data_IF_641943988019
#
_entry.id   IF_641943988019
#
_cell.length_a   1.000
_cell.length_b   1.000
_cell.length_c   1.000
_cell.angle_alpha   90.00
_cell.angle_beta   90.00
_cell.angle_gamma   90.00
#
_symmetry.space_group_name_H-M   'P 1'
#
loop_
_entity.id
_entity.type
_entity.pdbx_description
1 polymer ?
#
# COMPACT_ATOMS: atom_id res chain seq x y z
N UNK A 1 -21.41 -0.78 11.12
CA UNK A 1 -20.64 -1.59 11.37
C UNK A 1 -19.54 -1.94 10.27
N UNK A 2 -18.49 -2.52 11.09
CA UNK A 2 -16.62 -1.99 10.56
C UNK A 2 -16.08 -2.95 10.08
N UNK A 3 -14.55 -2.81 9.65
CA UNK A 3 -14.08 -4.40 9.29
C UNK A 3 -12.86 -4.35 10.55
N UNK A 4 -12.88 -3.74 11.74
CA UNK A 4 -12.13 -3.57 12.74
C UNK A 4 -11.71 -4.80 13.51
N UNK A 5 -12.99 -5.62 13.43
CA UNK A 5 -12.67 -7.29 14.54
C UNK A 5 -12.50 -8.25 13.85
N UNK A 6 -12.24 -7.58 12.41
CA UNK A 6 -11.94 -9.50 11.12
C UNK A 6 -10.14 -9.40 10.89
N UNK A 7 -9.59 -8.44 11.92
CA UNK A 7 -8.07 -8.37 11.58
C UNK A 7 -7.97 -9.77 12.77
N UNK A 8 -8.25 -9.53 13.96
CA UNK A 8 -8.46 -10.45 15.15
C UNK A 8 -9.10 -11.78 15.01
N UNK A 9 -9.84 -11.68 14.12
CA UNK A 9 -10.65 -13.12 13.65
C UNK A 9 -9.60 -14.06 12.72
N UNK A 10 -9.17 -13.22 11.55
CA UNK A 10 -8.22 -14.12 11.23
C UNK A 10 -6.86 -14.47 11.71
N UNK A 11 -6.07 -13.67 13.17
CA UNK A 11 -5.55 -13.53 13.37
C UNK A 11 -5.67 -14.72 14.83
N UNK A 12 -6.66 -15.54 15.06
CA UNK A 12 -7.43 -16.12 15.96
C UNK A 12 -7.41 -17.51 15.49
N UNK A 13 -7.38 -17.37 13.85
CA UNK A 13 -8.06 -18.54 13.31
C UNK A 13 -6.86 -19.72 13.02
N UNK A 14 -6.65 -20.45 13.72
CA UNK A 14 -6.21 -22.10 13.46
C UNK A 14 -6.37 -22.91 12.40
N UNK A 15 -7.95 -22.88 11.29
CA UNK A 15 -7.51 -23.70 10.39
C UNK A 15 -6.87 -23.15 8.95
N UNK A 16 -7.80 -24.29 8.31
CA UNK A 16 -6.90 -24.18 6.61
C UNK A 16 -7.91 -23.41 5.62
N UNK A 17 -8.79 -23.02 5.97
CA UNK A 17 -9.83 -22.34 4.97
C UNK A 17 -10.25 -21.09 5.23
N UNK A 18 -9.34 -20.21 5.84
CA UNK A 18 -10.15 -18.76 6.34
C UNK A 18 -10.94 -18.10 5.30
N UNK A 19 -10.36 -18.32 3.96
CA UNK A 19 -11.64 -17.51 2.90
C UNK A 19 -13.03 -18.35 3.60
N UNK A 20 -13.39 -19.14 3.65
CA UNK A 20 -14.76 -19.72 3.38
C UNK A 20 -15.30 -19.23 5.21
N UNK A 21 -14.08 -20.01 6.08
CA UNK A 21 -14.93 -20.13 7.20
C UNK A 21 -14.90 -18.58 8.58
N UNK A 22 -13.63 -17.61 7.83
CA UNK A 22 -13.80 -16.49 8.47
C UNK A 22 -14.44 -15.52 7.36
N UNK A 23 -13.78 -15.05 6.07
CA UNK A 23 -14.28 -14.21 5.19
C UNK A 23 -15.39 -13.99 4.52
N UNK A 24 -15.99 -15.54 4.40
CA UNK A 24 -16.91 -15.39 3.67
C UNK A 24 -18.14 -15.63 5.07
N UNK A 25 -18.17 -15.83 5.61
CA UNK A 25 -18.42 -15.58 7.09
C UNK A 25 -19.10 -14.06 7.52
N UNK A 26 -18.17 -13.53 7.60
CA UNK A 26 -17.97 -12.15 7.46
C UNK A 26 -19.01 -11.48 6.67
N UNK A 27 -19.10 -11.70 5.46
CA UNK A 27 -19.16 -11.11 4.28
C UNK A 27 -20.93 -11.23 4.33
N UNK A 28 -21.35 -12.09 4.38
CA UNK A 28 -22.82 -12.63 5.03
C UNK A 28 -23.60 -12.05 6.01
N UNK A 29 -22.69 -11.93 6.57
CA UNK A 29 -23.46 -11.03 8.19
C UNK A 29 -22.96 -9.66 8.08
N UNK A 30 -21.94 -9.06 7.28
CA UNK A 30 -22.00 -7.56 7.55
C UNK A 30 -22.30 -7.04 5.75
N UNK A 31 -23.01 -7.22 5.02
CA UNK A 31 -23.11 -7.02 4.08
C UNK A 31 -23.30 -5.11 3.64
N UNK A 32 -24.11 -4.45 4.74
CA UNK A 32 -23.75 -3.17 5.00
C UNK A 32 -22.63 -2.63 5.26
N UNK A 33 -21.53 -2.86 5.77
CA UNK A 33 -20.14 -2.17 5.78
C UNK A 33 -19.30 -2.55 4.54
N UNK A 34 -20.07 -3.14 3.88
CA UNK A 34 -19.20 -2.56 2.11
C UNK A 34 -20.14 -1.83 1.08
N UNK A 35 -21.25 -1.24 1.55
CA UNK A 35 -22.19 -0.14 1.05
C UNK A 35 -21.21 1.36 0.99
N UNK A 36 -20.74 1.53 2.03
CA UNK A 36 -19.87 2.85 1.96
C UNK A 36 -18.28 2.93 0.93
N UNK A 37 -17.72 1.70 0.92
CA UNK A 37 -17.26 1.35 -0.16
C UNK A 37 -17.60 1.62 -1.57
N UNK A 38 -18.36 1.01 -1.69
CA UNK A 38 -18.89 1.28 -2.89
C UNK A 38 -19.25 2.50 -3.22
N UNK A 39 -20.13 3.42 -2.49
CA UNK A 39 -20.47 4.82 -2.22
C UNK A 39 -18.33 5.83 -2.60
N UNK A 40 -17.98 5.43 -2.03
CA UNK A 40 -16.54 6.01 -2.92
C UNK A 40 -15.76 5.88 -3.87
N UNK A 41 -16.23 4.57 -3.86
CA UNK A 41 -15.64 4.16 -5.46
C UNK A 41 -16.35 4.81 -6.47
N UNK A 42 -17.80 4.82 -6.66
CA UNK A 42 -18.43 5.69 -7.65
C UNK A 42 -18.59 7.16 -7.35
N UNK A 43 -18.10 7.59 -6.53
CA UNK A 43 -17.67 9.36 -6.23
C UNK A 43 -15.81 9.27 -6.65
N UNK A 44 -15.90 8.38 -6.54
CA UNK A 44 -13.77 8.76 -7.29
C UNK A 44 -13.56 8.63 -8.98
N UNK A 45 -14.68 7.78 -9.56
CA UNK A 45 -14.06 7.65 -10.67
C UNK A 45 -13.77 8.51 -11.59
N UNK A 46 -14.41 10.26 -11.39
CA UNK A 46 -13.85 11.09 -11.99
C UNK A 46 -13.13 12.88 -11.19
N UNK A 47 -13.00 12.41 -10.23
CA UNK A 47 -12.69 13.30 -8.79
C UNK A 47 -12.09 12.77 -7.65
N UNK A 48 -11.43 13.68 -7.33
CA UNK A 48 -10.47 13.22 -6.09
C UNK A 48 -11.94 13.41 -4.69
N UNK A 49 -12.59 12.51 -4.51
CA UNK A 49 -13.70 12.96 -3.20
C UNK A 49 -13.07 13.56 -2.18
N UNK A 50 -13.79 14.45 -1.32
CA UNK A 50 -13.51 14.80 -0.10
C UNK A 50 -14.68 13.84 0.65
N UNK A 51 -13.73 12.79 1.83
CA UNK A 51 -14.46 12.11 2.56
C UNK A 51 -14.53 12.28 3.72
N UNK A 52 -15.04 11.78 4.96
CA UNK A 52 -15.27 11.90 6.23
C UNK A 52 -14.45 11.19 6.86
N UNK A 53 -13.75 12.07 8.15
CA UNK A 53 -12.81 10.68 8.73
C UNK A 53 -13.00 9.28 9.16
N UNK A 54 -14.70 9.13 9.61
CA UNK A 54 -15.50 8.05 9.55
C UNK A 54 -15.14 7.00 8.15
N UNK A 55 -15.23 7.83 6.67
CA UNK A 55 -14.96 6.70 5.53
C UNK A 55 -13.43 6.47 5.54
N UNK A 56 -12.57 7.71 5.85
CA UNK A 56 -11.33 7.65 5.90
C UNK A 56 -10.77 6.29 6.85
N UNK A 57 -11.40 6.25 8.20
CA UNK A 57 -11.20 5.09 8.67
C UNK A 57 -11.84 3.83 8.34
N UNK A 58 -13.26 4.02 7.99
CA UNK A 58 -13.32 2.52 7.29
C UNK A 58 -12.96 2.00 6.31
N UNK A 59 -11.98 2.78 5.15
CA UNK A 59 -10.74 2.59 4.43
C UNK A 59 -9.71 1.93 5.04
N UNK A 60 -9.35 2.22 5.74
CA UNK A 60 -8.02 1.93 6.86
C UNK A 60 -7.74 0.73 7.48
N UNK A 61 -9.54 0.52 7.81
CA UNK A 61 -9.51 -0.52 8.46
C UNK A 61 -9.39 -2.01 7.62
N UNK A 62 -10.72 -1.54 6.32
CA UNK A 62 -10.63 -2.50 5.40
C UNK A 62 -9.30 -2.90 4.57
N UNK A 63 -8.45 -2.01 4.47
CA UNK A 63 -6.99 -2.14 3.82
C UNK A 63 -5.93 -2.67 4.75
N UNK A 64 -6.11 -2.41 6.58
CA UNK A 64 -5.60 -3.15 7.54
C UNK A 64 -5.86 -5.20 7.10
N UNK A 65 -7.10 -5.63 6.77
CA UNK A 65 -7.89 -6.78 6.42
C UNK A 65 -6.81 -7.08 4.81
N UNK A 66 -6.67 -6.34 4.38
CA UNK A 66 -5.96 -6.68 3.22
C UNK A 66 -4.29 -7.13 3.45
N UNK A 67 -4.08 -5.89 4.31
CA UNK A 67 -2.63 -6.12 4.33
C UNK A 67 -2.21 -7.75 4.85
N UNK A 68 -3.07 -8.04 5.78
CA UNK A 68 -2.86 -9.18 6.61
C UNK A 68 -3.08 -10.40 5.74
N UNK A 69 -3.80 -10.55 4.53
CA UNK A 69 -4.30 -11.29 3.91
C UNK A 69 -3.18 -11.88 2.78
N UNK A 70 -2.62 -10.52 2.48
CA UNK A 70 -1.13 -10.43 1.37
C UNK A 70 -0.02 -11.34 2.37
N UNK A 71 0.15 -11.34 3.77
CA UNK A 71 1.31 -12.08 4.12
C UNK A 71 1.79 -13.30 3.79
N UNK A 72 -0.07 -14.39 3.26
CA UNK A 72 0.24 -15.22 2.50
C UNK A 72 1.34 -15.18 1.45
N UNK A 73 1.10 -14.72 0.67
CA UNK A 73 2.14 -14.38 -0.76
C UNK A 73 3.45 -13.92 -0.34
N UNK A 74 3.90 -13.59 1.11
CA UNK A 74 5.14 -12.86 1.09
C UNK A 74 6.24 -14.20 1.36
N UNK A 75 7.60 -13.33 1.56
CA UNK A 75 8.40 -14.15 2.39
C UNK A 75 9.04 -13.49 3.30
N UNK A 76 9.72 -14.21 4.50
CA UNK A 76 10.51 -13.42 5.67
C UNK A 76 9.62 -13.02 6.52
N UNK A 77 10.64 -12.33 7.86
CA UNK A 77 10.07 -12.28 9.18
C UNK A 77 10.19 -10.66 9.43
N UNK A 78 9.84 -9.82 9.18
CA UNK A 78 10.42 -8.82 9.34
C UNK A 78 9.01 -8.22 10.21
N UNK A 79 7.57 -8.49 9.91
CA UNK A 79 6.90 -8.57 10.89
C UNK A 79 7.26 -9.00 12.60
N UNK A 80 8.17 -9.67 12.61
CA UNK A 80 8.21 -10.24 14.17
C UNK A 80 8.05 -11.47 14.15
N UNK A 81 7.31 -11.96 12.74
CA UNK A 81 6.60 -13.71 13.30
C UNK A 81 7.04 -14.25 12.17
N UNK A 82 7.06 -15.55 12.06
CA UNK A 82 6.81 -16.64 11.60
C UNK A 82 5.42 -17.44 10.86
N UNK A 83 4.30 -16.96 11.21
CA UNK A 83 2.73 -16.82 10.78
C UNK A 83 2.79 -16.81 9.59
N UNK A 84 3.16 -17.00 8.58
CA UNK A 84 2.86 -17.19 7.03
C UNK A 84 1.65 -16.59 6.64
N UNK A 85 0.47 -16.13 7.54
CA UNK A 85 -0.85 -15.54 7.27
C UNK A 85 -1.65 -16.34 6.90
N UNK A 86 -3.17 -16.02 6.73
CA UNK A 86 -3.68 -16.57 6.69
C UNK A 86 -3.86 -17.74 5.40
N UNK A 87 -4.63 -18.89 5.91
CA UNK A 87 -4.59 -19.65 4.50
C UNK A 87 -5.66 -19.60 3.88
N UNK A 88 -5.35 -18.88 2.63
CA UNK A 88 -5.74 -18.75 1.48
C UNK A 88 -5.16 -18.49 0.07
N UNK A 89 -5.78 -18.79 -1.30
CA UNK A 89 -5.33 -18.50 -2.71
C UNK A 89 -5.14 -17.13 -2.38
N UNK A 90 -4.77 -16.95 -3.91
CA UNK A 90 -4.30 -16.06 -5.02
C UNK A 90 -5.95 -15.57 -5.21
N UNK A 91 -6.42 -16.56 -5.63
CA UNK A 91 -7.88 -16.19 -6.37
C UNK A 91 -9.11 -15.89 -5.06
N UNK A 92 -8.85 -16.54 -3.74
CA UNK A 92 -9.87 -16.17 -2.92
C UNK A 92 -9.20 -14.84 -2.68
N UNK A 93 -8.40 -14.51 -2.57
CA UNK A 93 -7.66 -12.96 -1.79
C UNK A 93 -8.50 -11.92 -3.31
N UNK A 94 -8.64 -12.30 -4.24
CA UNK A 94 -9.37 -11.40 -5.52
C UNK A 94 -10.73 -11.66 -5.29
N UNK A 95 -10.95 -12.80 -4.76
CA UNK A 95 -12.75 -12.77 -4.69
C UNK A 95 -13.30 -12.24 -3.55
N UNK A 96 -12.46 -11.96 -2.46
CA UNK A 96 -12.70 -11.23 -1.53
C UNK A 96 -12.37 -9.71 -1.67
N UNK A 97 -11.37 -9.18 -2.35
CA UNK A 97 -11.49 -7.66 -2.60
C UNK A 97 -12.81 -7.39 -3.83
N UNK A 98 -12.90 -8.25 -4.42
CA UNK A 98 -13.93 -7.90 -5.25
C UNK A 98 -15.25 -7.65 -4.66
N UNK A 99 -15.75 -8.51 -3.55
CA UNK A 99 -16.84 -8.60 -2.62
C UNK A 99 -16.47 -7.47 -1.82
N UNK A 100 -15.33 -6.74 -1.70
CA UNK A 100 -16.07 -5.26 -0.78
C UNK A 100 -15.64 -4.51 -1.91
N UNK A 101 -15.91 -4.37 -3.09
CA UNK A 101 -16.39 -3.37 -3.81
C UNK A 101 -14.75 -2.91 -5.22
N UNK A 102 -13.88 -3.66 -4.53
CA UNK A 102 -12.86 -3.59 -5.69
C UNK A 102 -12.36 -3.81 -6.50
N UNK A 103 -11.69 -2.91 -7.57
CA UNK A 103 -11.37 -3.45 -9.17
C UNK A 103 -9.77 -3.95 -8.74
N UNK A 104 -9.80 -5.62 -9.14
CA UNK A 104 -8.75 -6.30 -9.30
C UNK A 104 -7.52 -6.16 -10.61
N UNK A 105 -7.02 -5.35 -10.50
CA UNK A 105 -5.51 -5.40 -11.58
C UNK A 105 -4.54 -5.35 -11.74
N UNK A 106 -3.84 -6.07 -12.63
CA UNK A 106 -2.90 -6.76 -12.80
C UNK A 106 -1.84 -5.99 -14.18
N UNK A 107 -1.47 -4.78 -13.60
CA UNK A 107 -0.33 -4.11 -14.80
C UNK A 107 0.40 -4.89 -15.09
N UNK A 108 1.12 -4.61 -16.53
CA UNK A 108 2.13 -5.53 -16.99
C UNK A 108 3.49 -4.35 -16.91
N UNK A 109 3.47 -3.58 -17.04
CA UNK A 109 4.35 -2.15 -17.02
C UNK A 109 4.60 -2.00 -15.87
N UNK A 110 6.00 -1.39 -15.73
CA UNK A 110 6.16 -1.02 -14.44
C UNK A 110 5.58 -0.07 -13.95
N UNK A 111 4.93 0.48 -12.39
CA UNK A 111 4.73 1.83 -12.40
C UNK A 111 4.96 1.93 -10.77
N UNK A 112 5.30 2.86 -9.99
CA UNK A 112 5.65 3.30 -8.77
C UNK A 112 3.83 3.28 -8.07
N UNK A 113 3.21 3.91 -9.09
CA UNK A 113 1.14 3.59 -8.25
C UNK A 113 1.08 2.99 -8.18
N UNK A 114 1.25 1.67 -9.77
CA UNK A 114 0.11 0.07 -9.12
C UNK A 114 1.12 -0.54 -8.40
N UNK A 115 2.52 -0.65 -8.54
CA UNK A 115 3.56 -1.33 -7.84
C UNK A 115 4.33 -1.46 -6.58
N UNK A 116 4.17 -2.24 -5.91
CA UNK A 116 5.59 -2.38 -5.07
C UNK A 116 6.69 -3.38 -4.60
N UNK A 117 7.74 -2.78 -4.79
CA UNK A 117 8.82 -3.76 -5.09
C UNK A 117 9.38 -4.60 -3.85
N UNK A 118 8.96 -6.16 -4.07
CA UNK A 118 9.20 -7.44 -3.21
C UNK A 118 10.37 -7.92 -3.33
N UNK A 119 11.20 -8.07 -4.44
CA UNK A 119 12.35 -8.17 -4.58
C UNK A 119 12.75 -7.37 -5.89
N UNK A 120 14.12 -7.46 -6.18
CA UNK A 120 14.84 -6.78 -7.12
C UNK A 120 16.12 -8.13 -7.72
N UNK A 121 16.06 -7.63 -9.02
CA UNK A 121 17.26 -8.60 -9.76
C UNK A 121 17.98 -7.18 -10.52
N UNK A 122 18.98 -7.40 -10.16
CA UNK A 122 19.68 -5.92 -10.84
C UNK A 122 20.39 -6.93 -11.88
N UNK A 123 19.91 -6.07 -13.00
CA UNK A 123 20.69 -6.37 -15.09
C UNK A 123 21.62 -5.48 -15.42
N UNK A 124 22.16 -6.33 -15.77
CA UNK A 124 23.86 -5.38 -16.32
C UNK A 124 23.85 -4.12 -16.79
N UNK A 125 22.47 -3.88 -17.72
CA UNK A 125 22.91 -2.35 -17.87
C UNK A 125 22.03 -1.35 -16.84
N UNK A 126 23.23 -0.30 -16.18
CA UNK A 126 22.98 0.08 -15.01
C UNK A 126 21.53 1.26 -15.00
N UNK A 127 21.68 1.18 -16.67
CA UNK A 127 20.07 2.39 -16.81
C UNK A 127 18.75 1.75 -17.23
N UNK A 128 19.15 0.36 -17.30
CA UNK A 128 17.75 -0.05 -17.72
C UNK A 128 16.54 -0.04 -17.05
N UNK A 129 15.14 0.40 -17.41
CA UNK A 129 13.73 0.66 -17.24
C UNK A 129 13.70 -0.90 -15.91
N UNK A 130 12.62 -0.40 -15.28
CA UNK A 130 12.14 -1.83 -14.29
C UNK A 130 10.96 -2.42 -15.17
N UNK A 131 11.29 -3.73 -15.01
CA UNK A 131 10.19 -4.67 -15.70
C UNK A 131 9.65 -5.95 -14.86
N UNK A 132 8.68 -5.64 -14.96
CA UNK A 132 7.65 -6.72 -13.88
C UNK A 132 8.16 -8.10 -14.51
N UNK A 133 8.64 -8.90 -13.13
CA UNK A 133 9.28 -10.60 -13.81
C UNK A 133 7.85 -11.20 -13.06
N UNK A 134 7.43 -10.81 -12.25
CA UNK A 134 5.83 -12.07 -11.48
C UNK A 134 5.82 -11.12 -10.29
N UNK A 135 4.16 -11.02 -9.92
CA UNK A 135 3.06 -10.60 -9.25
C UNK A 135 2.91 -11.42 -7.92
N UNK A 136 3.15 -11.56 -7.09
CA UNK A 136 2.80 -12.02 -5.76
C UNK A 136 1.58 -11.20 -5.28
N UNK A 137 1.00 -10.26 -5.62
CA UNK A 137 -0.03 -10.36 -5.47
C UNK A 137 -0.85 -9.12 -6.22
N UNK A 138 -2.32 -8.95 -6.37
CA UNK A 138 -2.81 -8.05 -7.50
C UNK A 138 -2.83 -6.32 -6.96
N UNK A 139 -3.09 -5.92 -7.75
CA UNK A 139 -2.90 -4.14 -7.38
C UNK A 139 -4.71 -3.94 -7.62
N UNK A 140 -4.93 -3.49 -5.94
CA UNK A 140 -6.23 -2.96 -6.12
C UNK A 140 -6.88 -1.52 -6.20
N UNK A 141 -7.83 -1.32 -6.72
CA UNK A 141 -8.03 -0.01 -6.72
C UNK A 141 -9.68 0.36 -6.49
N UNK A 142 -10.08 1.11 -6.13
CA UNK A 142 -11.54 1.67 -5.51
C UNK A 142 -11.92 2.69 -6.60
N UNK A 143 -12.77 2.77 -7.79
CA UNK A 143 -12.85 3.41 -8.49
C UNK A 143 -11.37 3.94 -9.13
N UNK A 144 -11.15 5.12 -9.18
CA UNK A 144 -9.19 5.58 -9.35
C UNK A 144 -8.37 5.76 -8.47
N UNK A 145 -9.10 5.48 -7.23
CA UNK A 145 -7.96 5.55 -6.27
C UNK A 145 -7.27 4.07 -5.84
N UNK A 146 -6.37 4.15 -5.72
CA UNK A 146 -4.97 3.16 -5.72
C UNK A 146 -5.52 2.69 -3.77
N UNK A 147 -5.98 1.23 -3.86
CA UNK A 147 -6.27 0.90 -2.70
C UNK A 147 -4.92 -0.01 -2.17
N UNK A 148 -4.62 -0.72 -2.76
CA UNK A 148 -3.46 -1.45 -2.70
C UNK A 148 -2.45 -1.79 -3.74
N UNK A 149 -0.95 -1.68 -3.68
CA UNK A 149 -0.70 -1.72 -4.80
C UNK A 149 -0.17 -3.27 -4.91
N UNK A 150 0.03 -3.95 -6.41
CA UNK A 150 0.12 -4.98 -6.21
C UNK A 150 2.19 -5.19 -5.95
N UNK A 151 2.62 -6.19 -5.07
CA UNK A 151 3.85 -6.47 -5.05
C UNK A 151 4.39 -7.25 -5.69
N UNK A 152 5.53 -6.98 -6.56
CA UNK A 152 6.25 -7.62 -7.70
C UNK A 152 7.48 -7.63 -7.35
N UNK A 153 8.17 -8.85 -7.94
CA UNK A 153 9.50 -8.72 -8.65
C UNK A 153 9.99 -8.57 -9.73
N UNK A 154 10.90 -7.36 -9.76
CA UNK A 154 11.02 -6.75 -10.64
C UNK A 154 13.13 -6.80 -11.13
N UNK A 155 12.98 -6.60 -12.41
CA UNK A 155 14.64 -6.84 -12.97
C UNK A 155 14.30 -5.44 -13.25
N UNK A 156 15.63 -4.34 -12.93
CA UNK A 156 15.89 -3.39 -13.16
C UNK A 156 17.68 -2.93 -13.22
N UNK A 157 17.93 -1.99 -13.86
CA UNK A 157 19.98 -1.41 -13.59
C UNK A 157 19.76 -1.02 -12.55
N UNK A 158 21.32 -0.92 -12.20
CA UNK A 158 21.40 -0.47 -10.42
C UNK A 158 21.44 1.34 -10.43
N UNK A 159 21.36 1.64 -11.67
CA UNK A 159 21.25 3.38 -11.11
C UNK A 159 19.74 3.86 -11.18
N UNK A 160 18.93 2.80 -11.65
CA UNK A 160 17.30 2.92 -11.52
C UNK A 160 16.80 2.77 -10.69
N UNK A 161 17.23 1.34 -9.89
CA UNK A 161 16.91 0.94 -8.45
C UNK A 161 17.84 -0.06 -8.01
N UNK A 162 18.15 0.89 -7.13
CA UNK A 162 19.71 1.01 -6.06
C UNK A 162 19.34 -0.62 -5.22
N UNK A 163 20.66 -1.70 -5.87
CA UNK A 163 20.66 -2.86 -5.11
C UNK A 163 20.76 -2.77 -3.48
N UNK A 164 20.22 -3.45 -2.38
CA UNK A 164 20.09 -3.32 -1.43
C UNK A 164 19.65 -2.08 -0.96
N UNK A 165 18.70 -1.27 -1.59
CA UNK A 165 17.75 -0.37 -1.13
C UNK A 165 16.35 -0.53 -1.56
N UNK A 166 16.25 -0.81 -2.64
CA UNK A 166 14.78 -0.80 -3.46
C UNK A 166 13.59 -1.80 -2.95
N UNK A 167 14.35 -3.08 -2.47
CA UNK A 167 13.59 -3.49 -2.09
C UNK A 167 13.92 -4.37 -0.48
N UNK A 168 14.27 -3.79 0.34
CA UNK A 168 15.01 -3.58 2.01
C UNK A 168 14.70 -2.24 2.76
N UNK A 169 14.82 -0.91 1.77
CA UNK A 169 14.10 0.14 3.01
C UNK A 169 12.45 0.04 3.34
N UNK A 170 12.94 0.97 4.41
CA UNK A 170 11.39 0.90 5.16
C UNK A 170 10.44 1.49 4.31
N UNK A 171 9.33 0.48 4.42
CA UNK A 171 7.57 0.72 3.59
C UNK A 171 6.88 1.41 5.03
N UNK A 172 6.72 2.89 4.30
CA UNK A 172 6.23 3.61 5.22
C UNK A 172 4.29 3.57 4.38
N UNK A 173 3.36 4.18 5.14
CA UNK A 173 1.96 3.96 5.00
C UNK A 173 1.65 1.78 5.15
N UNK A 174 2.65 1.45 5.67
CA UNK A 174 2.32 0.14 5.78
C UNK A 174 1.87 -0.76 6.92
N UNK A 175 0.86 -0.96 7.38
CA UNK A 175 0.96 -1.52 8.75
C UNK A 175 1.57 -2.84 8.99
N UNK A 176 1.89 -3.43 7.72
CA UNK A 176 2.24 -5.28 8.30
C UNK A 176 3.00 -5.41 6.84
N UNK A 177 4.16 -6.29 6.96
CA UNK A 177 4.95 -6.98 6.11
C UNK A 177 5.94 -7.79 6.36
N UNK A 178 6.32 -8.98 5.72
CA UNK A 178 6.82 -10.15 5.91
C UNK A 178 8.42 -9.48 5.35
N UNK A 179 8.20 -8.49 4.31
CA UNK A 179 9.51 -8.90 3.16
C UNK A 179 10.92 -7.72 3.94
N UNK A 180 10.12 -6.58 4.52
CA UNK A 180 10.98 -5.55 4.93
C UNK A 180 10.75 -4.96 6.10
N UNK A 181 11.54 -3.91 6.52
CA UNK A 181 11.27 -3.53 7.63
C UNK A 181 9.84 -2.49 7.32
N UNK A 182 8.97 -1.76 7.93
CA UNK A 182 7.68 -1.24 7.76
C UNK A 182 7.44 -0.10 8.58
N UNK A 183 6.78 0.87 8.34
CA UNK A 183 5.72 1.99 9.56
C UNK A 183 4.72 2.43 8.87
N UNK A 184 3.78 2.35 10.07
CA UNK A 184 2.78 3.18 9.75
C UNK A 184 1.98 3.76 11.00
N UNK A 185 1.50 4.92 11.18
CA UNK A 185 0.86 6.01 11.64
C UNK A 185 0.11 5.23 12.96
N UNK A 186 -0.50 4.03 12.68
CA UNK A 186 -1.12 3.50 13.60
C UNK A 186 0.08 2.63 14.92
N UNK A 187 1.22 2.18 14.08
CA UNK A 187 2.18 1.71 15.39
C UNK A 187 2.89 2.65 16.83
N UNK A 188 2.57 1.73 17.69
CA UNK A 188 2.63 2.30 18.87
C UNK A 188 1.65 3.28 20.01
N UNK A 189 0.41 3.36 19.25
CA UNK A 189 -1.06 3.61 19.26
C UNK A 189 -1.50 2.14 19.69
N UNK A 190 -2.30 2.80 21.36
CA UNK A 190 -3.25 1.71 21.81
C UNK A 190 -4.15 1.32 20.80
N UNK A 191 -5.19 -0.24 21.23
CA UNK A 191 -6.05 -0.66 20.34
C UNK A 191 -7.44 0.19 19.77
N UNK A 192 -7.85 1.43 20.69
CA UNK A 192 -8.60 2.28 20.15
C UNK A 192 -8.13 3.38 19.38
N UNK A 193 -6.79 4.37 19.45
CA UNK A 193 -6.48 4.65 19.02
C UNK A 193 -5.58 4.59 17.06
N UNK A 194 -5.09 3.45 17.52
CA UNK A 194 -4.77 2.93 15.88
C UNK A 194 -5.88 3.08 15.22
N UNK A 195 -7.09 2.91 15.19
CA UNK A 195 -8.13 2.98 14.33
C UNK A 195 -9.04 4.17 14.03
N UNK A 196 -8.07 5.00 14.28
CA UNK A 196 -8.65 6.54 13.90
C UNK A 196 -7.52 6.94 13.15
N UNK A 197 -6.41 6.00 12.68
CA UNK A 197 -5.69 6.42 11.40
C UNK A 197 -6.11 7.13 10.47
N UNK A 198 -5.80 8.00 9.48
CA UNK A 198 -6.62 8.63 8.19
C UNK A 198 -5.60 7.55 7.12
N UNK A 199 -6.93 6.65 6.22
CA UNK A 199 -6.32 6.35 5.23
C UNK A 199 -5.37 6.89 4.36
N UNK A 200 -4.38 6.61 3.77
CA UNK A 200 -3.63 7.44 2.58
C UNK A 200 -4.37 7.00 1.71
N UNK A 201 -4.59 8.30 0.28
CA UNK A 201 -5.05 8.48 -0.90
C UNK A 201 -4.32 8.59 -1.60
N UNK A 202 -4.13 7.69 -2.71
CA UNK A 202 -3.65 8.01 -4.44
C UNK A 202 -4.53 8.12 -5.15
N UNK A 203 -4.19 9.17 -6.10
CA UNK A 203 -5.47 8.49 -7.14
C UNK A 203 -4.45 8.54 -8.68
N UNK A 204 -5.25 7.89 -9.91
CA UNK A 204 -5.01 8.00 -10.83
C UNK A 204 -6.23 8.73 -12.14
N UNK A 205 -6.12 9.86 -12.09
CA UNK A 205 -7.40 10.51 -12.64
C UNK A 205 -6.42 11.42 -13.81
N UNK A 206 -7.12 11.28 -15.29
CA UNK A 206 -7.07 12.15 -16.30
C UNK A 206 -5.40 12.50 -16.88
N UNK A 207 -4.87 11.03 -16.55
CA UNK A 207 -3.21 11.16 -17.08
C UNK A 207 -2.35 11.80 -15.90
N UNK A 208 -2.62 11.92 -14.82
CA UNK A 208 -1.88 12.14 -13.86
C UNK A 208 -2.24 11.09 -12.51
N UNK A 209 -0.66 10.68 -11.73
CA UNK A 209 -0.97 10.55 -10.62
C UNK A 209 -0.91 11.25 -9.67
N UNK A 210 -1.50 11.23 -8.29
CA UNK A 210 -1.56 11.65 -7.52
C UNK A 210 -1.53 11.22 -6.21
N UNK A 211 -0.35 11.26 -5.45
CA UNK A 211 0.02 10.55 -4.25
C UNK A 211 -0.16 11.51 -2.73
N UNK A 212 -0.75 11.07 -1.42
CA UNK A 212 -0.78 11.07 -0.73
C UNK A 212 -2.11 12.22 -0.76
N UNK A 213 -3.56 12.48 -1.01
CA UNK A 213 -3.62 14.17 -1.59
C UNK A 213 -3.99 14.52 -0.27
N UNK A 214 -3.92 13.74 0.94
CA UNK A 214 -4.43 14.99 1.83
C UNK A 214 -3.16 15.48 2.86
N UNK A 215 -1.69 15.06 2.07
CA UNK A 215 -0.72 15.70 2.42
C UNK A 215 -0.79 17.24 2.82
N UNK A 216 -0.26 18.03 3.95
CA UNK A 216 -0.42 18.87 4.14
C UNK A 216 1.14 20.04 3.32
N UNK A 217 1.53 19.22 2.62
CA UNK A 217 3.00 20.18 1.66
C UNK A 217 2.96 19.33 0.84
N UNK A 218 3.24 20.43 -0.14
CA UNK A 218 2.95 19.86 -1.99
C UNK A 218 4.08 19.96 -2.19
N UNK A 219 4.73 18.65 -2.43
CA UNK A 219 6.13 18.73 -2.64
C UNK A 219 6.62 19.29 -4.40
N UNK A 220 5.13 19.45 -5.07
CA UNK A 220 5.71 20.63 -6.42
C UNK A 220 6.11 21.93 -6.16
N UNK A 221 5.95 22.24 -5.03
CA UNK A 221 5.95 23.64 -4.44
C UNK A 221 7.27 24.09 -4.17
N UNK A 222 7.76 23.11 -3.49
CA UNK A 222 9.51 23.31 -2.81
C UNK A 222 10.61 23.40 -3.92
N UNK A 223 11.30 24.54 -3.75
CA UNK A 223 12.70 24.13 -4.35
C UNK A 223 12.96 22.73 -3.83
N UNK A 224 14.15 22.61 -5.31
CA UNK A 224 14.98 21.24 -5.03
C UNK A 224 16.17 20.94 -4.33
N UNK A 225 16.45 21.86 -3.54
CA UNK A 225 17.32 21.68 -2.38
C UNK A 225 17.06 22.33 -1.12
N UNK A 226 15.50 22.20 -1.03
CA UNK A 226 15.01 22.69 0.25
C UNK A 226 15.20 21.57 1.16
N UNK A 227 15.41 21.63 2.32
CA UNK A 227 16.07 20.20 3.47
C UNK A 227 15.13 20.42 4.04
N UNK A 228 14.28 19.43 4.72
CA UNK A 228 13.53 19.49 5.61
C UNK A 228 14.35 19.12 7.13
N UNK A 229 13.69 18.69 8.10
CA UNK A 229 13.82 18.28 9.74
C UNK A 229 15.09 17.61 9.22
N UNK A 230 14.31 16.03 8.75
CA UNK A 230 14.81 15.12 8.40
C UNK A 230 15.96 14.85 7.75
N UNK A 231 16.82 16.00 7.52
CA UNK A 231 17.78 15.93 6.24
C UNK A 231 17.47 15.85 5.05
N UNK A 232 16.13 15.21 4.32
CA UNK A 232 15.83 15.22 3.37
C UNK A 232 15.53 16.44 2.33
N UNK A 233 16.19 15.96 1.04
CA UNK A 233 15.89 16.97 -0.21
C UNK A 233 14.37 16.93 -0.59
N UNK A 234 13.79 18.00 -1.30
CA UNK A 234 12.37 17.20 -2.20
C UNK A 234 12.75 16.24 -3.19
N UNK A 235 13.04 15.89 -3.49
CA UNK A 235 13.52 15.06 -4.50
C UNK A 235 13.46 13.43 -3.71
N UNK A 236 13.89 13.58 -2.42
CA UNK A 236 14.21 12.31 -1.81
C UNK A 236 12.78 12.12 -0.92
N UNK A 237 12.21 13.63 -0.60
CA UNK A 237 11.10 13.32 -0.13
C UNK A 237 9.71 12.89 -1.33
N UNK A 238 9.95 13.72 -2.32
CA UNK A 238 9.07 12.91 -3.76
C UNK A 238 9.27 11.13 -3.57
N UNK A 239 10.75 10.74 -3.63
CA UNK A 239 10.70 9.53 -3.68
C UNK A 239 10.00 8.55 -2.56
N UNK A 240 10.00 8.99 -1.17
CA UNK A 240 9.28 8.39 -0.12
C UNK A 240 7.84 8.32 -0.73
N UNK A 241 7.02 9.62 -1.08
CA UNK A 241 6.00 9.89 -1.41
C UNK A 241 5.35 8.88 -2.45
N UNK A 242 6.50 9.06 -3.82
CA UNK A 242 5.95 8.15 -4.76
C UNK A 242 5.76 6.28 -4.57
N UNK A 243 7.13 6.22 -4.07
CA UNK A 243 7.61 4.37 -3.82
C UNK A 243 7.22 4.02 -2.80
N UNK A 244 6.52 5.21 -1.13
CA UNK A 244 6.70 4.55 -0.03
C UNK A 244 7.80 3.92 0.73
N UNK A 245 9.13 4.64 0.19
CA UNK A 245 10.43 4.02 0.16
C UNK A 245 11.14 5.13 -0.57
N UNK A 246 12.58 4.88 0.04
CA UNK A 246 13.72 4.66 -1.27
C UNK A 246 14.20 3.40 -1.82
N UNK A 247 13.97 4.21 -3.26
CA UNK A 247 14.73 3.12 -4.15
C UNK A 247 15.54 3.61 -4.82
N UNK A 248 16.61 4.39 -4.40
CA UNK A 248 18.24 4.99 -4.79
C UNK A 248 18.79 5.92 -3.92
N UNK A 249 18.01 6.40 -2.99
CA UNK A 249 18.62 7.32 -1.61
C UNK A 249 18.95 6.24 -1.00
N UNK A 250 19.99 7.12 -0.44
CA UNK A 250 21.12 5.88 0.68
C UNK A 250 21.04 6.31 1.78
N UNK A 251 19.84 7.41 1.95
CA UNK A 251 19.62 7.70 3.46
C UNK A 251 19.45 7.14 4.40
N UNK A 252 19.57 7.18 5.95
CA UNK A 252 18.91 6.47 6.87
C UNK A 252 17.69 6.78 6.60
N UNK A 253 16.47 5.64 7.05
CA UNK A 253 15.14 5.39 6.88
C UNK A 253 14.51 5.43 7.59
N UNK A 254 15.30 4.90 9.21
CA UNK A 254 14.58 4.16 10.40
C UNK A 254 13.64 5.53 11.08
N UNK A 255 13.41 6.66 10.83
CA UNK A 255 12.92 7.45 11.70
C UNK A 255 12.37 8.85 10.91
N UNK A 256 11.89 8.52 9.56
CA UNK A 256 11.51 10.12 8.82
C UNK A 256 9.87 10.13 9.05
N UNK A 257 9.39 11.21 9.12
CA UNK A 257 8.12 11.05 8.95
C UNK A 257 7.37 12.10 7.87
N UNK A 258 7.35 10.78 6.26
CA UNK A 258 7.16 11.42 5.32
C UNK A 258 5.50 11.99 5.09
N UNK A 259 4.67 11.82 6.57
CA UNK A 259 3.15 11.66 6.09
C UNK A 259 2.29 12.67 6.19
N UNK A 260 2.81 13.61 5.87
CA UNK A 260 2.42 15.16 5.35
C UNK A 260 2.82 15.77 3.83
N UNK A 261 3.18 15.13 3.37
CA UNK A 261 3.92 15.42 1.77
C UNK A 261 2.96 14.45 1.39
N UNK A 262 2.66 15.52 0.09
CA UNK A 262 1.53 14.81 -1.71
C UNK A 262 2.58 15.50 -2.20
N UNK A 263 2.36 14.70 -3.39
CA UNK A 263 2.84 14.81 -4.50
C UNK A 263 2.10 14.63 -6.18
N UNK A 264 2.29 14.84 -7.18
CA UNK A 264 1.56 14.80 -8.75
C UNK A 264 2.38 14.71 -9.83
N UNK A 265 2.47 13.86 -10.15
CA UNK A 265 3.13 13.88 -11.88
C UNK A 265 2.11 13.27 -12.69
N UNK A 266 2.49 13.77 -14.09
CA UNK A 266 1.90 13.01 -15.26
C UNK A 266 2.48 11.39 -15.30
N UNK A 267 1.56 10.17 -15.83
CA UNK A 267 1.72 9.24 -16.09
C UNK A 267 2.02 9.59 -17.23
N UNK A 268 3.42 8.78 -17.32
CA UNK A 268 4.29 8.41 -18.80
C UNK A 268 3.81 7.24 -19.72
#
# INVERSE_FOLDING_TARGET
MSFRLLPDQLLDYDGEAAFADVLTTWLRSHTSAVDPLKSVNIRSIKSIPQLSDDESWLLYEAHRVLELLVLRFQSGNADGSEWPGPAITKEEFAQFAQSIGLTVMRPLAWSPFHHEITTLTTVPDPKAAPEVLHEHWPCLMLGSMLFMRAGVAVAAGAHTLAPDIASTSRLYWAHRRKTRPHSDLAHGWGANSSWRTRFRRDYFIDGTFHFNVEGDCDLSALPAGEINEDGLTALERQELVIHRCFVTCKKDDADLFPYGDRYSIKAR
#
